data_IF_189574896956
#
_entry.id   IF_189574896956
#
_cell.length_a   1.000
_cell.length_b   1.000
_cell.length_c   1.000
_cell.angle_alpha   90.00
_cell.angle_beta   90.00
_cell.angle_gamma   90.00
#
_symmetry.space_group_name_H-M   'P 1'
#
loop_
_entity.id
_entity.type
_entity.pdbx_description
1 polymer ?
#
# COMPACT_ATOMS: atom_id res chain seq x y z
N UNK A 1 -10.25 57.76 20.87
CA UNK A 1 -10.39 56.63 21.36
C UNK A 1 -11.14 55.87 20.53
N UNK A 2 -12.71 55.84 20.08
CA UNK A 2 -13.32 55.26 19.36
C UNK A 2 -12.90 54.87 17.89
N UNK A 3 -12.37 56.07 17.31
CA UNK A 3 -11.56 55.74 15.79
C UNK A 3 -10.75 54.77 15.74
N UNK A 4 -9.81 54.75 16.86
CA UNK A 4 -8.29 53.97 17.05
C UNK A 4 -8.85 52.27 17.01
N UNK A 5 -9.64 51.92 17.67
CA UNK A 5 -10.82 50.72 18.39
C UNK A 5 -11.17 50.46 17.01
N UNK A 6 -12.18 51.20 16.06
CA UNK A 6 -12.11 50.74 14.26
C UNK A 6 -11.02 50.64 13.20
N UNK A 7 -10.49 51.16 13.89
CA UNK A 7 -8.98 50.61 12.77
C UNK A 7 -8.53 49.23 13.27
N UNK A 8 -8.02 49.25 14.51
CA UNK A 8 -7.78 47.89 15.28
C UNK A 8 -8.61 46.68 14.65
N UNK A 9 -10.29 46.90 14.44
CA UNK A 9 -11.07 45.81 14.60
C UNK A 9 -10.83 45.80 13.11
N UNK A 10 -11.35 46.68 11.94
CA UNK A 10 -10.86 46.76 10.61
C UNK A 10 -9.77 45.77 10.03
N UNK A 11 -8.36 45.78 10.84
CA UNK A 11 -7.12 45.95 10.58
C UNK A 11 -7.49 44.11 10.63
N UNK A 12 -7.86 43.55 11.93
CA UNK A 12 -8.22 42.50 12.75
C UNK A 12 -9.16 41.90 11.67
N UNK A 13 -10.09 41.88 10.92
CA UNK A 13 -10.81 41.61 10.36
C UNK A 13 -10.47 40.79 9.26
N UNK A 14 -9.46 42.21 8.70
CA UNK A 14 -8.85 42.08 6.83
C UNK A 14 -7.42 40.84 7.43
N UNK A 15 -7.02 41.01 8.30
CA UNK A 15 -6.27 40.03 8.78
C UNK A 15 -6.63 38.65 8.91
N UNK A 16 -7.63 38.45 10.13
CA UNK A 16 -8.78 36.94 9.70
C UNK A 16 -9.44 36.41 8.36
N UNK A 17 -9.32 37.52 7.38
CA UNK A 17 -9.51 37.04 5.80
C UNK A 17 -8.58 36.36 5.17
N UNK A 18 -7.18 37.21 4.89
CA UNK A 18 -6.30 36.71 4.73
C UNK A 18 -5.77 35.42 5.20
N UNK A 19 -5.91 35.13 6.55
CA UNK A 19 -5.52 34.30 7.15
C UNK A 19 -6.71 33.18 6.92
N UNK A 20 -7.95 33.07 6.86
CA UNK A 20 -8.52 32.17 6.04
C UNK A 20 -7.68 31.50 4.93
N UNK A 21 -7.94 32.12 3.71
CA UNK A 21 -7.40 32.39 1.85
C UNK A 21 -6.27 31.33 2.37
N UNK A 22 -5.01 31.55 3.59
CA UNK A 22 -3.59 31.22 3.23
C UNK A 22 -4.06 29.71 3.68
N UNK A 23 -4.82 29.42 5.04
CA UNK A 23 -4.93 27.99 5.65
C UNK A 23 -5.68 27.39 4.91
N UNK A 24 -6.35 27.90 3.76
CA UNK A 24 -7.15 27.27 3.05
C UNK A 24 -6.07 26.38 1.84
N UNK A 25 -5.70 27.37 1.43
CA UNK A 25 -4.46 26.96 0.53
C UNK A 25 -3.37 26.24 0.99
N UNK A 26 -2.82 26.04 1.74
CA UNK A 26 -2.10 25.28 2.63
C UNK A 26 -2.53 24.02 2.86
N UNK A 27 -3.86 24.06 2.97
CA UNK A 27 -4.63 22.83 3.39
C UNK A 27 -4.59 21.86 1.62
N UNK A 28 -4.93 22.80 1.01
CA UNK A 28 -5.60 21.63 -0.35
C UNK A 28 -3.74 21.20 -0.82
N UNK A 29 -3.02 22.48 -0.51
CA UNK A 29 -1.53 21.51 -1.35
C UNK A 29 -1.32 20.31 -0.34
N UNK A 30 -1.20 20.34 0.99
CA UNK A 30 -1.13 18.90 2.52
C UNK A 30 -2.03 18.36 2.03
N UNK A 31 -2.88 17.97 1.79
CA UNK A 31 -3.82 17.37 1.11
C UNK A 31 -3.43 16.53 -0.26
N UNK A 32 -3.22 17.45 -1.23
CA UNK A 32 -3.14 16.98 -2.67
C UNK A 32 -1.36 16.04 -2.43
N UNK A 33 -0.72 16.13 -1.31
CA UNK A 33 0.62 15.58 -1.41
C UNK A 33 -0.12 14.03 -0.37
N UNK A 34 -0.72 14.23 0.74
CA UNK A 34 -1.53 12.56 1.21
C UNK A 34 -2.27 11.88 0.28
N UNK A 35 -3.20 12.58 -0.80
CA UNK A 35 -3.41 11.89 -1.67
C UNK A 35 -2.88 11.18 -2.58
N UNK A 36 -1.82 11.99 -2.99
CA UNK A 36 -0.63 10.82 -3.64
C UNK A 36 0.08 10.02 -3.03
N UNK A 37 0.44 10.23 -1.43
CA UNK A 37 1.14 9.14 -0.88
C UNK A 37 -0.03 7.90 -0.63
N UNK A 38 -1.38 7.90 -0.30
CA UNK A 38 -2.14 7.49 -0.41
C UNK A 38 -2.42 6.07 -1.94
N UNK A 39 -2.52 7.31 -2.83
CA UNK A 39 -2.70 6.45 -4.14
C UNK A 39 -1.30 5.30 -4.41
N UNK A 40 -0.46 6.11 -4.32
CA UNK A 40 0.89 5.27 -4.36
C UNK A 40 1.19 4.10 -3.48
N UNK A 41 0.73 4.19 -2.45
CA UNK A 41 0.38 3.02 -1.23
C UNK A 41 -0.81 2.19 -1.70
N UNK A 42 -1.71 2.27 -2.39
CA UNK A 42 -2.92 1.61 -2.78
C UNK A 42 -2.25 0.81 -3.91
N UNK A 43 -1.81 1.50 -4.83
CA UNK A 43 -0.85 0.81 -6.08
C UNK A 43 -0.23 -0.20 -5.91
N UNK A 44 0.47 0.02 -4.63
CA UNK A 44 1.67 -1.38 -4.12
C UNK A 44 1.00 -2.57 -3.51
N UNK A 45 0.04 -2.09 -2.92
CA UNK A 45 -1.11 -3.09 -1.79
C UNK A 45 -1.34 -4.01 -3.04
N UNK A 46 -2.31 -3.31 -4.61
CA UNK A 46 -2.77 -4.40 -4.95
C UNK A 46 -1.89 -4.76 -6.23
N UNK A 47 -0.40 -4.33 -5.98
CA UNK A 47 0.68 -5.17 -6.76
C UNK A 47 0.76 -6.52 -6.48
N UNK A 48 1.20 -6.19 -5.15
CA UNK A 48 1.48 -7.09 -3.88
C UNK A 48 0.22 -8.20 -3.37
N UNK A 49 -1.28 -8.01 -3.48
CA UNK A 49 -2.12 -8.92 -3.97
C UNK A 49 -2.28 -9.83 -4.91
N UNK A 50 -1.71 -9.18 -6.26
CA UNK A 50 -1.74 -10.20 -7.42
C UNK A 50 -0.19 -10.98 -7.10
N UNK A 51 0.62 -10.65 -6.87
CA UNK A 51 1.74 -11.36 -6.43
C UNK A 51 1.14 -12.49 -5.82
N UNK A 52 0.85 -12.20 -4.37
CA UNK A 52 0.39 -13.49 -3.78
C UNK A 52 -0.53 -14.28 -4.18
N UNK A 53 -1.52 -14.16 -5.37
CA UNK A 53 -2.35 -14.54 -6.22
C UNK A 53 -1.61 -15.82 -7.06
N UNK A 54 -0.25 -14.63 -7.42
CA UNK A 54 0.13 -15.76 -8.39
C UNK A 54 1.33 -16.90 -7.73
N UNK A 55 2.14 -16.73 -6.58
CA UNK A 55 2.49 -17.32 -5.53
C UNK A 55 1.44 -18.38 -5.20
N UNK A 56 0.42 -18.66 -4.77
CA UNK A 56 -0.43 -19.72 -4.58
C UNK A 56 -0.70 -20.29 -5.73
N UNK A 57 -0.78 -19.53 -6.51
CA UNK A 57 -1.34 -20.79 -7.95
C UNK A 57 0.14 -21.17 -7.96
N UNK A 58 1.27 -20.68 -8.11
CA UNK A 58 2.44 -21.30 -8.31
C UNK A 58 3.23 -22.45 -7.35
N UNK A 59 2.45 -22.14 -6.00
CA UNK A 59 2.71 -23.67 -5.04
C UNK A 59 1.45 -24.23 -5.33
N UNK A 60 0.75 -24.47 -5.92
CA UNK A 60 -0.37 -25.16 -5.98
C UNK A 60 0.19 -26.44 -6.18
N UNK A 61 0.10 -27.66 -5.32
CA UNK A 61 0.30 -29.05 -5.08
C UNK A 61 0.11 -29.75 -6.16
N UNK A 62 -1.04 -29.84 -6.73
CA UNK A 62 -0.66 -30.04 -8.17
C UNK A 62 0.00 -29.65 -9.24
N UNK A 63 0.08 -28.58 -9.39
CA UNK A 63 1.21 -27.77 -10.40
C UNK A 63 2.59 -28.45 -9.75
N UNK A 64 2.90 -28.58 -8.50
CA UNK A 64 4.19 -28.49 -8.25
C UNK A 64 4.73 -30.10 -8.53
N UNK A 65 3.63 -31.27 -8.27
CA UNK A 65 3.74 -32.68 -8.44
C UNK A 65 3.76 -32.50 -9.84
N UNK A 66 2.91 -32.10 -10.68
CA UNK A 66 3.35 -32.20 -12.29
C UNK A 66 4.66 -32.12 -13.24
N UNK A 67 4.97 -31.01 -12.58
CA UNK A 67 6.19 -30.31 -12.88
C UNK A 67 7.19 -31.42 -12.46
N UNK A 68 7.10 -31.87 -11.38
CA UNK A 68 7.93 -32.88 -10.59
C UNK A 68 8.40 -33.81 -11.20
N UNK A 69 6.82 -34.64 -12.06
CA UNK A 69 6.73 -35.82 -12.72
C UNK A 69 7.11 -35.55 -14.12
N UNK A 70 6.84 -34.23 -14.63
CA UNK A 70 6.49 -34.00 -16.26
C UNK A 70 8.40 -33.59 -16.75
N UNK A 71 8.52 -32.32 -15.44
CA UNK A 71 9.94 -31.77 -15.67
C UNK A 71 11.47 -32.30 -15.55
N UNK A 72 11.30 -32.90 -14.26
CA UNK A 72 12.37 -33.41 -12.97
C UNK A 72 12.19 -34.69 -13.47
N UNK A 73 11.53 -35.48 -13.78
CA UNK A 73 11.02 -37.16 -14.66
C UNK A 73 11.11 -37.71 -13.10
N UNK A 74 10.82 -37.23 -11.81
CA UNK A 74 10.21 -37.42 -10.15
C UNK A 74 9.43 -38.95 -10.56
N UNK A 75 9.54 -39.89 -9.77
CA UNK A 75 8.31 -41.09 -9.45
C UNK A 75 8.11 -41.10 -8.50
N UNK A 76 7.23 -41.64 -7.97
CA UNK A 76 7.13 -42.16 -6.67
C UNK A 76 7.89 -43.32 -6.58
N UNK A 77 8.84 -43.39 -4.74
CA UNK A 77 9.54 -44.88 -4.93
C UNK A 77 8.91 -45.66 -4.58
N UNK A 78 9.38 -46.56 -5.55
CA UNK A 78 9.23 -48.30 -5.29
C UNK A 78 9.24 -48.57 -3.87
N UNK A 79 8.52 -49.43 -2.82
CA UNK A 79 9.05 -50.24 -2.12
C UNK A 79 10.50 -51.22 -1.75
N UNK A 80 11.42 -51.29 -2.75
CA UNK A 80 12.60 -51.51 -2.68
C UNK A 80 13.16 -50.09 -2.65
N UNK A 81 13.04 -48.96 -2.71
CA UNK A 81 13.63 -48.17 -2.53
C UNK A 81 13.31 -47.01 -0.86
N UNK A 82 12.75 -47.55 -0.13
CA UNK A 82 12.50 -46.98 0.93
C UNK A 82 13.55 -47.82 2.16
N UNK A 83 14.00 -47.00 2.83
CA UNK A 83 15.08 -47.27 3.50
C UNK A 83 14.98 -46.60 5.10
N UNK A 84 14.02 -47.37 5.97
CA UNK A 84 13.79 -47.23 7.55
C UNK A 84 14.74 -46.99 8.69
N UNK A 85 15.55 -45.53 8.63
CA UNK A 85 16.51 -45.69 9.39
C UNK A 85 15.88 -45.16 11.22
N UNK A 86 16.37 -46.63 12.34
CA UNK A 86 16.14 -46.25 13.41
C UNK A 86 17.24 -45.53 14.00
N UNK A 87 16.55 -44.41 15.03
CA UNK A 87 17.17 -43.45 15.73
C UNK A 87 18.66 -44.42 16.80
#
# INVERSE_FOLDING_TARGET
>A
MSRLLLIILLASTVASAIGVVFVRHRHRQTFIELSRAERKRDDINLEFGRLQLEQATLAEANRVDRIAREKLGMKFPEAADIVVVRP
#
